data_IF_295390587501
#
_entry.id   IF_295390587501
#
_cell.length_a   1.000
_cell.length_b   1.000
_cell.length_c   1.000
_cell.angle_alpha   90.00
_cell.angle_beta   90.00
_cell.angle_gamma   90.00
#
_symmetry.space_group_name_H-M   'P 1'
#
loop_
_entity.id
_entity.type
_entity.pdbx_description
1 polymer ?
#
# COMPACT_ATOMS: atom_id res chain seq x y z
N UNK A 1 10.64 1.57 -18.75
CA UNK A 1 9.95 1.00 -17.88
C UNK A 1 9.66 1.31 -16.35
N UNK A 2 10.96 1.27 -15.59
CA UNK A 2 10.85 1.16 -13.80
C UNK A 2 11.25 2.74 -13.87
N UNK A 3 11.18 4.07 -14.63
CA UNK A 3 10.96 5.35 -14.27
C UNK A 3 9.41 5.77 -14.41
N UNK A 4 8.78 5.04 -15.57
CA UNK A 4 7.28 4.93 -15.32
C UNK A 4 6.35 4.31 -14.28
N UNK A 5 7.25 3.40 -13.91
CA UNK A 5 6.61 2.95 -13.15
C UNK A 5 6.35 3.46 -11.30
N UNK A 6 7.41 3.95 -11.16
CA UNK A 6 7.65 5.28 -10.47
C UNK A 6 6.80 5.98 -9.83
N UNK A 7 6.72 6.72 -11.57
CA UNK A 7 5.86 7.76 -11.64
C UNK A 7 4.48 7.01 -11.53
N UNK A 8 3.92 6.03 -11.64
CA UNK A 8 3.05 5.28 -11.51
C UNK A 8 2.32 5.01 -9.99
N UNK A 9 3.52 4.86 -8.81
CA UNK A 9 2.92 4.63 -7.48
C UNK A 9 3.18 5.59 -6.87
N UNK A 10 3.74 7.04 -7.70
CA UNK A 10 3.97 8.48 -7.36
C UNK A 10 2.01 8.69 -6.82
N UNK A 11 1.90 8.60 -8.31
CA UNK A 11 0.61 8.77 -8.19
C UNK A 11 -0.72 8.62 -8.07
N UNK A 12 -0.13 7.06 -7.92
CA UNK A 12 -1.36 6.27 -6.41
C UNK A 12 -1.91 6.71 -4.95
N UNK A 13 0.21 7.11 -4.80
CA UNK A 13 -0.13 8.07 -3.12
C UNK A 13 -0.09 9.45 -3.11
N UNK A 14 -0.17 10.34 -4.00
CA UNK A 14 -0.70 11.29 -3.88
C UNK A 14 -2.42 11.54 -4.13
N UNK A 15 -3.14 10.34 -5.01
CA UNK A 15 -4.62 10.10 -4.83
C UNK A 15 -5.14 10.24 -3.79
N UNK A 16 -4.63 9.09 -2.70
CA UNK A 16 -4.58 8.63 -1.24
C UNK A 16 -4.75 10.02 -0.47
N UNK A 17 -3.66 10.28 -0.72
CA UNK A 17 -3.71 11.57 0.06
C UNK A 17 -4.32 12.75 -0.41
N UNK A 18 -4.51 13.24 -1.62
CA UNK A 18 -5.85 13.53 -2.01
C UNK A 18 -7.40 13.34 -1.01
N UNK A 19 -7.63 11.92 -0.88
CA UNK A 19 -8.64 11.54 -0.38
C UNK A 19 -8.81 11.62 1.02
N UNK A 20 -7.40 11.24 1.77
CA UNK A 20 -7.25 11.92 3.21
C UNK A 20 -7.64 12.92 3.65
N UNK A 21 -7.16 14.24 2.98
CA UNK A 21 -7.44 15.57 3.02
C UNK A 21 -9.00 16.00 3.35
N UNK A 22 -10.02 15.37 2.34
CA UNK A 22 -11.08 15.85 2.11
C UNK A 22 -12.04 15.81 3.31
N UNK A 23 -12.19 15.42 4.30
CA UNK A 23 -12.61 15.27 5.46
C UNK A 23 -14.07 14.21 5.33
N UNK A 24 -14.16 13.95 4.22
CA UNK A 24 -15.26 12.25 3.97
C UNK A 24 -13.92 11.63 3.91
N UNK A 25 -13.81 10.41 4.10
CA UNK A 25 -12.78 9.71 3.52
C UNK A 25 -13.12 8.58 2.80
N UNK A 26 -13.26 8.66 1.93
CA UNK A 26 -13.46 7.31 0.88
C UNK A 26 -12.21 6.15 0.73
N UNK A 27 -12.71 5.46 1.94
CA UNK A 27 -12.02 3.90 1.88
C UNK A 27 -12.05 3.07 0.82
N UNK A 28 -13.11 2.94 -0.06
CA UNK A 28 -12.92 2.07 -1.07
C UNK A 28 -11.87 2.76 -2.69
N UNK A 29 -11.64 4.01 -2.66
CA UNK A 29 -10.67 5.10 -3.16
C UNK A 29 -9.34 5.12 -2.55
N UNK A 30 -9.35 4.66 -1.52
CA UNK A 30 -8.10 4.37 -0.62
C UNK A 30 -7.47 3.02 -0.76
N UNK A 31 -8.64 2.02 -1.12
CA UNK A 31 -8.09 1.11 -1.19
C UNK A 31 -7.62 0.91 -2.96
N UNK A 32 -8.03 1.29 -3.14
CA UNK A 32 -7.67 1.21 -5.12
C UNK A 32 -6.22 1.91 -5.08
N UNK A 33 -6.01 2.57 -4.37
CA UNK A 33 -4.77 3.64 -4.56
C UNK A 33 -3.77 2.63 -3.77
N UNK A 34 -3.86 2.35 -2.74
CA UNK A 34 -3.06 0.65 -1.89
C UNK A 34 -2.90 -0.24 -3.28
N UNK A 35 -3.57 -1.07 -3.88
CA UNK A 35 -3.30 -1.43 -5.07
C UNK A 35 -2.39 -1.29 -5.77
N UNK A 36 -2.98 0.17 -6.57
CA UNK A 36 -2.03 0.39 -7.63
C UNK A 36 -0.84 0.57 -7.10
N UNK A 37 -0.43 1.02 -5.95
CA UNK A 37 0.84 1.63 -5.13
C UNK A 37 1.55 0.08 -5.37
N UNK A 38 1.24 -0.69 -4.88
CA UNK A 38 2.07 -2.06 -5.15
C UNK A 38 2.25 -2.71 -5.96
N UNK A 39 1.06 -2.70 -7.00
CA UNK A 39 1.22 -3.21 -8.63
C UNK A 39 2.65 -2.62 -8.98
N UNK A 40 2.30 -1.31 -9.00
CA UNK A 40 3.60 0.11 -9.84
C UNK A 40 4.68 -0.43 -9.19
N UNK A 41 5.02 -0.57 -8.20
CA UNK A 41 6.62 -0.81 -7.59
C UNK A 41 6.96 -2.48 -7.89
N UNK A 42 5.81 -3.55 -8.32
CA UNK A 42 5.96 -5.00 -8.64
C UNK A 42 6.28 -4.71 -10.05
N UNK A 43 6.28 -4.15 -10.80
CA UNK A 43 6.24 -3.67 -12.13
C UNK A 43 7.85 -2.57 -12.39
N UNK A 44 8.13 -1.75 -11.51
CA UNK A 44 9.27 -1.39 -11.53
C UNK A 44 10.82 -2.36 -10.96
N UNK A 45 9.60 -3.32 -10.22
CA UNK A 45 11.01 -4.42 -10.29
C UNK A 45 10.82 -5.65 -11.30
N UNK A 46 10.18 -5.27 -12.40
CA UNK A 46 10.48 -6.15 -13.47
C UNK A 46 9.98 -7.88 -13.24
N UNK A 47 9.32 -7.96 -12.15
CA UNK A 47 9.11 -9.05 -11.62
C UNK A 47 7.41 -9.49 -11.99
N UNK A 48 7.22 -9.74 -12.79
CA UNK A 48 5.52 -10.31 -13.18
C UNK A 48 4.44 -11.45 -11.81
N UNK A 49 4.96 -11.86 -11.51
CA UNK A 49 4.83 -13.10 -10.84
C UNK A 49 4.42 -12.26 -9.59
N UNK A 50 5.33 -11.30 -8.99
CA UNK A 50 5.02 -11.11 -8.07
C UNK A 50 3.72 -9.69 -8.47
N UNK A 51 3.55 -9.42 -9.40
CA UNK A 51 2.76 -8.40 -9.69
C UNK A 51 1.32 -9.16 -9.97
N UNK A 52 1.75 -10.50 -10.46
CA UNK A 52 -0.03 -11.64 -10.31
C UNK A 52 -0.29 -11.44 -9.16
N UNK A 53 0.70 -11.74 -7.83
CA UNK A 53 0.73 -12.32 -6.93
C UNK A 53 0.19 -11.24 -5.83
N UNK A 54 0.35 -9.59 -6.24
CA UNK A 54 -0.26 -8.48 -5.53
C UNK A 54 -1.79 -8.53 -5.91
N UNK A 55 -1.67 -8.50 -7.18
CA UNK A 55 -3.02 -8.64 -7.54
C UNK A 55 -4.27 -9.73 -6.82
N UNK A 56 -3.54 -10.90 -6.96
CA UNK A 56 -4.74 -12.23 -6.25
C UNK A 56 -4.82 -11.77 -5.09
N UNK A 57 -3.81 -11.12 -3.98
CA UNK A 57 -4.33 -11.08 -2.72
C UNK A 57 -5.22 -10.39 -2.57
N UNK A 58 -4.65 -8.78 -2.73
CA UNK A 58 -5.84 -7.46 -3.31
C UNK A 58 -6.89 -7.80 -2.93
N UNK A 59 -7.70 -9.09 -3.98
CA UNK A 59 -9.09 -9.32 -3.57
C UNK A 59 -9.41 -10.10 -2.70
N UNK A 60 -8.36 -10.88 -2.11
CA UNK A 60 -8.53 -11.89 -0.88
C UNK A 60 -8.61 -10.85 0.29
N UNK A 61 -7.40 -9.80 0.00
CA UNK A 61 -7.63 -9.10 1.36
C UNK A 61 -8.79 -7.69 1.31
N UNK A 62 -9.04 -7.01 0.51
CA UNK A 62 -9.69 -5.90 0.13
C UNK A 62 -10.96 -5.61 1.34
N UNK A 63 -11.74 -7.11 1.52
CA UNK A 63 -12.62 -6.57 2.53
C UNK A 63 -11.75 -6.43 4.09
N UNK A 64 -11.14 -7.20 4.65
CA UNK A 64 -10.23 -6.71 6.01
C UNK A 64 -9.28 -5.62 5.44
N UNK A 65 -9.30 -5.22 4.33
CA UNK A 65 -8.40 -3.75 4.46
C UNK A 65 -9.59 -2.60 4.70
N UNK A 66 -10.64 -2.42 4.07
CA UNK A 66 -11.60 -1.71 4.12
C UNK A 66 -12.31 -1.58 5.72
N UNK A 67 -12.59 -2.87 6.22
CA UNK A 67 -12.92 -3.05 7.73
C UNK A 67 -11.68 -2.21 8.54
N UNK A 68 -10.88 -2.51 8.24
CA UNK A 68 -9.39 -1.63 9.37
C UNK A 68 -9.94 0.14 8.91
N UNK A 69 -9.98 0.36 7.79
CA UNK A 69 -10.11 1.61 7.64
C UNK A 69 -11.15 1.95 8.26
N UNK A 70 -12.04 1.25 8.05
CA UNK A 70 -13.71 1.71 9.17
C UNK A 70 -13.46 1.56 10.90
N UNK A 71 -12.52 1.00 11.40
CA UNK A 71 -12.18 0.30 12.59
C UNK A 71 -11.20 0.71 13.39
N UNK A 72 -10.37 0.77 13.12
CA UNK A 72 -8.83 1.73 13.21
C UNK A 72 -8.44 2.91 12.74
N UNK A 73 -9.00 3.55 14.03
CA UNK A 73 -8.50 5.49 13.87
C UNK A 73 -7.58 5.35 13.08
N UNK A 74 -7.37 6.39 12.59
CA UNK A 74 -6.04 6.55 11.94
C UNK A 74 -4.87 5.53 11.05
N UNK A 75 -5.35 4.41 10.86
CA UNK A 75 -5.12 3.09 10.17
C UNK A 75 -4.79 3.34 8.74
N UNK A 76 -5.63 4.61 8.01
CA UNK A 76 -5.17 4.64 6.19
C UNK A 76 -4.06 5.57 6.39
N UNK A 77 -3.87 6.38 7.59
CA UNK A 77 -3.20 8.01 7.82
C UNK A 77 -1.29 7.43 8.01
N UNK A 78 -1.48 5.71 9.07
CA UNK A 78 -0.62 5.12 9.14
C UNK A 78 -0.07 4.49 7.68
N UNK A 79 -1.25 4.12 7.06
CA UNK A 79 -0.55 3.17 5.81
C UNK A 79 0.09 3.91 4.80
N UNK A 80 -0.62 5.19 4.15
CA UNK A 80 -0.27 6.43 3.90
C UNK A 80 1.57 6.31 4.28
N UNK A 81 1.89 7.10 5.47
CA UNK A 81 2.96 7.78 5.76
C UNK A 81 3.89 6.09 5.62
N UNK A 82 3.51 4.93 5.82
CA UNK A 82 4.28 3.80 5.44
C UNK A 82 4.89 3.88 3.83
N UNK A 83 3.89 3.41 3.06
CA UNK A 83 4.21 3.63 2.00
C UNK A 83 5.10 4.68 1.42
N UNK A 84 4.66 6.06 1.77
CA UNK A 84 5.46 7.29 1.70
C UNK A 84 6.85 7.00 1.77
N UNK A 85 7.53 6.12 3.15
CA UNK A 85 9.00 5.74 3.44
C UNK A 85 8.94 4.45 2.80
N UNK A 86 8.42 3.39 1.87
CA UNK A 86 8.95 2.83 1.19
C UNK A 86 9.35 3.62 -0.26
N UNK A 87 8.44 4.31 -0.98
CA UNK A 87 8.63 5.06 -2.08
C UNK A 87 9.93 5.53 -2.34
N UNK A 88 10.24 6.67 -1.21
CA UNK A 88 11.40 7.09 -0.90
C UNK A 88 12.65 6.44 -1.08
N UNK A 89 12.35 5.25 -0.06
CA UNK A 89 13.48 4.34 0.13
C UNK A 89 13.64 3.82 -1.48
N UNK A 90 12.76 3.11 -2.10
CA UNK A 90 13.01 3.32 -3.77
C UNK A 90 13.70 4.30 -4.67
N UNK A 91 12.94 5.51 -4.75
CA UNK A 91 13.36 6.35 -5.40
C UNK A 91 14.68 6.54 -5.15
N UNK A 92 15.39 6.54 -3.78
CA UNK A 92 16.38 6.98 -3.38
C UNK A 92 17.75 5.73 -3.67
N UNK A 93 17.02 4.51 -3.93
CA UNK A 93 18.20 3.44 -4.68
C UNK A 93 18.25 2.69 -3.34
N UNK A 94 17.81 3.03 -1.95
CA UNK A 94 18.35 2.55 -1.00
C UNK A 94 18.00 0.97 -0.60
N UNK A 95 18.51 0.31 -1.37
CA UNK A 95 17.75 -1.01 -1.12
C UNK A 95 17.35 -1.82 0.03
N UNK A 96 18.47 -2.05 1.03
CA UNK A 96 17.90 -1.94 2.30
C UNK A 96 16.92 -1.19 3.18
N UNK A 97 16.99 0.07 3.18
CA UNK A 97 15.84 0.92 3.52
C UNK A 97 14.43 0.38 3.14
N UNK A 98 14.23 0.30 1.57
CA UNK A 98 12.97 0.07 0.93
C UNK A 98 12.55 -1.46 1.99
N UNK A 99 13.62 -2.58 1.45
CA UNK A 99 13.31 -3.85 1.90
C UNK A 99 12.99 -3.63 3.38
N UNK A 100 13.38 -3.43 4.74
CA UNK A 100 12.87 -3.08 5.97
C UNK A 100 11.68 -2.07 6.04
N UNK A 101 11.60 -1.34 5.16
CA UNK A 101 10.09 -0.31 5.42
C UNK A 101 8.69 -1.54 4.86
N UNK A 102 8.96 -1.82 4.05
CA UNK A 102 8.03 -2.81 2.88
C UNK A 102 7.96 -4.39 3.93
N UNK A 103 8.46 -4.84 5.13
CA UNK A 103 8.70 -5.59 5.52
C UNK A 103 7.45 -5.26 6.90
N UNK A 104 8.31 -3.79 7.42
CA UNK A 104 7.78 -3.43 9.16
C UNK A 104 6.25 -3.32 7.98
N UNK A 105 5.60 -2.79 7.18
CA UNK A 105 4.32 -2.57 6.29
C UNK A 105 3.36 -4.03 6.64
N UNK A 106 4.30 -4.84 5.89
CA UNK A 106 3.49 -6.16 5.79
C UNK A 106 3.31 -6.83 7.02
N UNK A 107 4.29 -6.64 8.13
CA UNK A 107 3.74 -7.31 9.79
C UNK A 107 2.86 -6.58 9.83
N UNK A 108 2.37 -5.24 10.05
CA UNK A 108 1.19 -4.76 10.77
C UNK A 108 -0.08 -5.20 9.91
N UNK A 109 -0.25 -5.36 8.58
CA UNK A 109 -1.28 -5.72 8.20
C UNK A 109 -1.35 -7.15 8.48
N UNK A 110 -0.75 -8.08 8.56
CA UNK A 110 -0.50 -9.52 9.11
C UNK A 110 -1.19 -9.22 10.44
N UNK A 111 -0.55 -8.90 11.62
CA UNK A 111 -0.99 -8.71 12.50
C UNK A 111 -2.72 -7.97 12.92
N UNK A 112 -2.88 -7.59 11.64
CA UNK A 112 -4.17 -6.73 12.07
C UNK A 112 -5.11 -7.98 11.71
N UNK A 113 -4.36 -8.55 9.97
CA UNK A 113 -5.42 -10.44 9.57
C UNK A 113 -5.90 -10.78 10.73
N UNK A 114 -4.71 -11.62 11.69
CA UNK A 114 -4.88 -12.34 12.28
C UNK A 114 -5.97 -11.66 13.81
N UNK A 115 -6.10 -10.68 14.35
CA UNK A 115 -6.62 -9.97 15.10
C UNK A 115 -8.23 -9.82 14.54
N UNK A 116 -8.47 -10.28 13.29
CA UNK A 116 -9.44 -9.95 13.02
C UNK A 116 -10.42 -11.52 12.22
N UNK A 117 -9.42 -12.57 12.36
CA UNK A 117 -9.68 -13.62 12.25
C UNK A 117 -10.21 -14.35 13.53
N UNK A 118 -10.08 -13.62 14.29
CA UNK A 118 -9.60 -14.43 15.72
C UNK A 118 -11.33 -13.97 16.79
N UNK A 119 -11.93 -12.59 15.77
CA UNK A 119 -12.84 -11.96 16.77
C UNK A 119 -14.40 -12.14 15.75
#
# INVERSE_FOLDING_TARGET
AASSALAAARAALDDAAGVLASGDVDHERLLEADIAFHRALADAAGNPVLAALVEALAGRTARHRLWRGLTDDGADARTQREHEAVLDAVVAGDVERARVRMAAHLLEVEDFLRRSDDA
#
